data_IF_506494997547
#
_entry.id   IF_506494997547
#
_cell.length_a   1.000
_cell.length_b   1.000
_cell.length_c   1.000
_cell.angle_alpha   90.00
_cell.angle_beta   90.00
_cell.angle_gamma   90.00
#
_symmetry.space_group_name_H-M   'P 1'
#
loop_
_entity.id
_entity.type
_entity.pdbx_description
1 polymer ?
#
# COMPACT_ATOMS: atom_id res chain seq x y z
N UNK A 1 -5.71 -7.80 3.18
CA UNK A 1 -5.73 -7.46 1.67
C UNK A 1 -6.29 -5.95 0.93
N UNK A 2 -4.98 -5.49 0.33
CA UNK A 2 -4.62 -4.38 0.22
C UNK A 2 -5.50 -4.17 -1.14
N UNK A 3 -6.14 -3.15 -1.43
CA UNK A 3 -6.93 -2.39 -2.18
C UNK A 3 -6.11 -1.98 -3.24
N UNK A 4 -5.83 -1.98 -4.83
CA UNK A 4 -5.01 -1.31 -5.91
C UNK A 4 -5.57 -0.41 -6.36
N UNK A 5 -5.67 0.65 -6.10
CA UNK A 5 -6.31 2.24 -6.72
C UNK A 5 -5.24 3.07 -7.83
N UNK A 6 -6.23 3.14 -8.82
CA UNK A 6 -5.48 4.27 -9.31
C UNK A 6 -6.36 5.62 -9.79
N UNK A 7 -6.17 6.96 -9.68
CA UNK A 7 -6.16 8.23 -10.11
C UNK A 7 -7.57 8.44 -10.96
N UNK A 8 -8.20 8.35 -10.77
CA UNK A 8 -8.97 8.67 -12.43
C UNK A 8 -9.97 9.96 -11.88
N UNK A 9 -10.07 11.27 -12.42
CA UNK A 9 -10.61 12.21 -12.06
C UNK A 9 -10.75 12.68 -10.74
N UNK A 10 -9.49 12.68 -10.38
CA UNK A 10 -9.13 12.67 -9.14
C UNK A 10 -9.99 12.52 -8.17
N UNK A 11 -10.35 11.02 -8.39
CA UNK A 11 -10.98 10.11 -7.78
C UNK A 11 -10.20 8.63 -7.71
N UNK A 12 -9.98 7.94 -6.56
CA UNK A 12 -9.51 6.64 -6.66
C UNK A 12 -10.42 5.66 -7.10
N UNK A 13 -9.81 5.02 -8.33
CA UNK A 13 -11.03 3.99 -8.89
C UNK A 13 -10.24 2.44 -8.09
N UNK A 14 -10.81 1.39 -7.78
CA UNK A 14 -10.37 -0.03 -7.09
C UNK A 14 -10.06 -0.51 -8.76
N UNK A 15 -8.75 -0.84 -8.95
CA UNK A 15 -8.17 -1.84 -9.89
C UNK A 15 -8.32 -3.31 -9.63
N UNK A 16 -7.46 -3.44 -8.60
CA UNK A 16 -7.44 -4.94 -8.16
C UNK A 16 -7.43 -5.44 -6.43
N UNK A 17 -7.17 -6.17 -5.77
CA UNK A 17 -6.70 -6.89 -4.78
C UNK A 17 -5.84 -7.58 -4.74
N UNK A 18 -4.71 -7.34 -3.85
CA UNK A 18 -3.50 -8.15 -3.73
C UNK A 18 -3.92 -8.38 -2.08
N UNK A 19 -3.43 -9.97 -1.99
CA UNK A 19 -2.75 -10.24 -0.42
C UNK A 19 -1.62 -10.65 -0.50
N UNK A 20 -1.19 -9.92 0.23
CA UNK A 20 0.42 -9.45 0.65
C UNK A 20 1.10 -10.51 1.59
N UNK A 21 2.15 -11.16 1.77
CA UNK A 21 2.44 -11.93 3.03
C UNK A 21 3.61 -11.18 3.64
N UNK A 22 3.47 -10.67 4.61
CA UNK A 22 4.86 -9.95 5.16
C UNK A 22 5.17 -10.88 6.80
N UNK A 23 6.62 -10.89 6.73
CA UNK A 23 6.85 -11.08 8.20
C UNK A 23 6.53 -10.03 9.61
N UNK A 24 6.46 -9.93 10.76
CA UNK A 24 5.89 -9.48 11.65
C UNK A 24 7.18 -8.01 11.36
N UNK A 25 8.24 -8.16 11.13
CA UNK A 25 9.72 -7.08 11.11
C UNK A 25 9.32 -6.25 9.63
N UNK A 26 8.69 -7.13 8.97
CA UNK A 26 8.16 -6.01 7.50
C UNK A 26 6.70 -5.47 7.52
N UNK A 27 6.09 -6.01 8.86
CA UNK A 27 4.19 -5.31 8.95
C UNK A 27 4.64 -3.62 9.09
N UNK A 28 5.61 -2.96 9.06
CA UNK A 28 5.66 -1.71 8.29
C UNK A 28 5.82 -1.11 7.46
N UNK A 29 4.90 0.30 7.31
CA UNK A 29 4.70 0.87 6.19
C UNK A 29 5.78 1.06 5.01
N UNK A 30 6.90 1.62 4.72
CA UNK A 30 8.34 1.08 4.24
C UNK A 30 8.78 -0.11 4.14
N UNK A 31 8.23 -1.22 4.87
CA UNK A 31 8.25 -2.68 4.53
C UNK A 31 7.20 -3.36 3.61
N UNK A 32 5.84 -2.77 3.93
CA UNK A 32 4.89 -3.54 2.72
C UNK A 32 4.56 -2.46 1.60
N UNK A 33 4.83 -1.38 1.26
CA UNK A 33 5.95 -0.85 0.46
C UNK A 33 6.87 -1.23 -0.60
N UNK A 34 8.12 -1.58 0.24
CA UNK A 34 9.03 -1.94 -0.99
C UNK A 34 8.60 -3.41 -1.31
N UNK A 35 8.23 -3.92 -0.42
CA UNK A 35 7.39 -5.73 -0.63
C UNK A 35 6.18 -5.52 -1.76
N UNK A 36 5.04 -4.53 -1.67
CA UNK A 36 4.31 -4.02 -3.05
C UNK A 36 4.62 -4.09 -4.47
N UNK A 37 6.54 -2.88 -4.43
CA UNK A 37 6.65 -2.33 -5.57
C UNK A 37 7.09 -3.58 -6.02
N UNK A 38 8.25 -4.30 -5.07
CA UNK A 38 8.53 -5.54 -5.77
C UNK A 38 7.81 -6.61 -6.62
N UNK A 39 6.86 -6.78 -6.33
CA UNK A 39 5.61 -7.80 -6.73
C UNK A 39 4.39 -6.78 -7.74
N UNK A 40 4.49 -6.04 -7.72
CA UNK A 40 3.45 -5.57 -8.67
C UNK A 40 4.60 -4.86 -10.19
N UNK A 41 5.94 -5.19 -9.60
CA UNK A 41 7.08 -4.24 -10.60
C UNK A 41 6.61 -3.32 -10.71
N UNK A 42 6.02 -2.45 -9.93
CA UNK A 42 5.76 -0.74 -9.89
C UNK A 42 6.87 -0.24 -10.39
N UNK A 43 7.28 0.64 -10.99
CA UNK A 43 8.25 1.82 -10.98
C UNK A 43 7.61 3.12 -10.92
N UNK A 44 6.65 3.07 -9.94
CA UNK A 44 6.19 4.27 -9.35
C UNK A 44 5.99 4.04 -7.75
N UNK A 45 6.34 5.25 -7.29
CA UNK A 45 6.23 5.13 -5.86
C UNK A 45 4.97 4.77 -5.22
N UNK A 46 4.39 3.74 -4.37
CA UNK A 46 3.51 3.26 -4.14
C UNK A 46 3.56 4.01 -2.86
N UNK A 47 1.90 4.77 -1.98
CA UNK A 47 1.76 5.03 -0.97
C UNK A 47 0.49 4.07 -0.42
N UNK A 48 0.29 4.21 0.68
CA UNK A 48 -0.63 3.28 1.30
C UNK A 48 -1.86 4.40 1.80
N UNK A 49 -3.05 4.24 1.26
CA UNK A 49 -3.94 5.15 1.85
C UNK A 49 -5.11 4.62 3.00
N UNK A 50 -5.46 5.37 4.38
CA UNK A 50 -6.35 4.58 4.87
C UNK A 50 -8.34 4.43 4.13
N UNK A 51 -8.79 4.15 4.40
CA UNK A 51 -10.46 4.38 4.10
C UNK A 51 -11.16 5.76 3.76
N UNK A 52 -10.54 7.03 4.25
CA UNK A 52 -10.60 7.94 3.79
C UNK A 52 -9.94 8.70 2.92
N UNK A 53 -8.86 7.99 2.45
CA UNK A 53 -7.74 8.13 1.46
C UNK A 53 -6.97 9.22 2.17
N UNK A 54 -6.51 8.88 3.11
CA UNK A 54 -5.35 9.73 4.24
C UNK A 54 -4.20 8.72 3.67
N UNK A 55 -3.16 9.65 3.54
CA UNK A 55 -1.85 8.83 3.41
C UNK A 55 -1.33 8.29 4.87
N UNK A 56 -0.88 7.03 5.15
CA UNK A 56 -0.63 6.00 6.25
C UNK A 56 0.88 6.44 6.09
N UNK A 57 1.11 7.09 7.07
CA UNK A 57 2.85 7.86 7.14
C UNK A 57 3.55 6.59 8.37
N UNK A 58 2.71 5.69 9.12
CA UNK A 58 3.47 5.75 10.22
C UNK A 58 2.25 4.17 10.50
N UNK A 59 2.37 3.18 11.16
CA UNK A 59 1.45 2.37 11.73
C UNK A 59 2.11 2.12 13.48
N UNK A 60 1.00 2.01 14.22
CA UNK A 60 1.13 2.02 15.65
C UNK A 60 1.84 1.06 15.87
N UNK A 61 1.60 -0.17 15.31
CA UNK A 61 2.43 -1.19 16.09
C UNK A 61 3.54 -2.12 15.77
N UNK A 62 4.87 -1.53 15.31
CA UNK A 62 5.79 -1.72 14.92
C UNK A 62 7.26 -0.86 15.58
N UNK A 63 6.88 0.09 16.61
CA UNK A 63 8.04 0.46 17.41
C UNK A 63 8.50 -0.51 18.31
#
# INVERSE_FOLDING_TARGET
>A
AINIVEVQDEKPVPKSVVVVRFSETEANVPGIVQKLQVDLKATECLILLDSNWNEIIDSEGTR
#
